data_IF_452358871334
#
_entry.id   IF_452358871334
#
_cell.length_a   1.000
_cell.length_b   1.000
_cell.length_c   1.000
_cell.angle_alpha   90.00
_cell.angle_beta   90.00
_cell.angle_gamma   90.00
#
_symmetry.space_group_name_H-M   'P 1'
#
loop_
_entity.id
_entity.type
_entity.pdbx_description
1 polymer ?
#
# COMPACT_ATOMS: atom_id res chain seq x y z
N UNK A 1 -0.16 3.43 -1.16
CA UNK A 1 0.96 3.02 -0.40
C UNK A 1 0.95 1.95 -0.31
N UNK A 2 -0.10 1.08 0.59
CA UNK A 2 -0.48 -0.19 0.93
C UNK A 2 -2.12 -0.34 0.37
N UNK A 3 -3.02 -1.72 0.65
CA UNK A 3 -4.35 -1.13 0.24
C UNK A 3 -5.05 -1.80 0.99
N UNK A 4 -4.47 -1.94 2.69
CA UNK A 4 -5.31 -2.19 3.56
C UNK A 4 -4.97 -1.48 4.47
N UNK A 5 -6.08 -1.57 5.92
CA UNK A 5 -5.72 -0.40 7.26
C UNK A 5 -5.43 -0.78 7.57
N UNK A 6 -4.95 -2.01 8.93
CA UNK A 6 -3.65 -2.10 9.55
C UNK A 6 -2.69 -1.56 8.98
N UNK A 7 -1.86 -2.01 7.74
CA UNK A 7 -0.78 -1.47 7.34
C UNK A 7 -0.97 -0.13 7.08
N UNK A 8 -1.37 0.43 6.31
CA UNK A 8 -1.61 2.07 6.36
C UNK A 8 -1.52 2.96 7.47
N UNK A 9 -2.18 2.24 8.40
CA UNK A 9 -2.26 2.91 10.07
C UNK A 9 -0.46 2.84 10.61
N UNK A 10 -0.50 1.48 10.41
CA UNK A 10 1.28 1.34 10.70
C UNK A 10 2.32 1.85 9.74
N UNK A 11 2.13 2.50 8.82
CA UNK A 11 2.52 3.16 7.52
C UNK A 11 2.47 5.00 8.04
N UNK A 12 1.81 5.42 9.24
CA UNK A 12 1.60 6.26 10.00
C UNK A 12 0.85 7.38 8.59
N UNK A 13 -0.01 6.45 7.79
CA UNK A 13 -1.05 7.34 7.41
C UNK A 13 -2.73 7.33 8.07
N UNK A 14 -2.89 8.66 7.45
CA UNK A 14 -4.28 9.41 8.20
C UNK A 14 -5.25 9.42 7.29
N UNK A 15 -5.51 7.80 6.39
CA UNK A 15 -6.66 7.45 5.58
C UNK A 15 -6.68 6.19 5.57
N UNK A 16 -8.17 6.21 5.43
CA UNK A 16 -7.90 4.11 4.70
C UNK A 16 -8.51 3.70 3.55
N UNK A 17 -8.80 2.80 3.23
CA UNK A 17 -8.77 2.31 1.47
C UNK A 17 -10.52 2.71 1.01
N UNK A 18 -11.38 2.66 2.47
CA UNK A 18 -12.65 3.24 1.65
C UNK A 18 -12.50 4.68 1.19
N UNK A 19 -11.95 5.55 1.88
CA UNK A 19 -11.82 6.79 1.89
C UNK A 19 -11.25 6.89 0.01
N UNK A 20 -9.99 6.65 0.56
CA UNK A 20 -9.28 6.79 -1.23
C UNK A 20 -10.29 5.97 -1.96
N UNK A 21 -10.79 5.21 -2.11
CA UNK A 21 -11.74 4.70 -2.87
C UNK A 21 -12.65 5.54 -3.30
N UNK A 22 -13.18 6.76 -2.02
CA UNK A 22 -14.68 7.17 -2.22
C UNK A 22 -14.07 8.38 -3.01
N UNK A 23 -12.62 8.61 -2.56
CA UNK A 23 -11.92 10.23 -3.51
C UNK A 23 -11.80 9.67 -4.55
N UNK A 24 -10.96 8.66 -5.10
CA UNK A 24 -11.05 8.51 -6.15
C UNK A 24 -11.96 7.78 -7.13
N UNK A 25 -13.47 8.16 -6.35
CA UNK A 25 -14.81 7.82 -7.10
C UNK A 25 -14.81 9.31 -7.47
N UNK A 26 -15.22 9.79 -6.63
CA UNK A 26 -15.54 11.19 -6.64
C UNK A 26 -14.79 11.91 -8.10
N UNK A 27 -13.47 11.64 -7.90
CA UNK A 27 -12.59 12.32 -9.33
C UNK A 27 -12.86 12.05 -10.51
N UNK A 28 -13.02 10.85 -10.70
CA UNK A 28 -13.75 10.38 -11.61
C UNK A 28 -14.87 10.86 -12.33
N UNK A 29 -15.75 11.34 -11.26
CA UNK A 29 -16.89 11.43 -11.83
C UNK A 29 -16.75 13.11 -12.23
N UNK A 30 -15.77 13.91 -12.07
CA UNK A 30 -15.38 15.42 -12.80
C UNK A 30 -14.65 15.34 -14.20
N UNK A 31 -13.72 14.03 -13.59
CA UNK A 31 -13.03 13.87 -15.24
C UNK A 31 -12.40 11.87 -15.50
N UNK A 32 -13.98 11.61 -15.97
CA UNK A 32 -13.86 9.80 -16.37
C UNK A 32 -12.51 9.38 -16.78
N UNK A 33 -11.65 10.46 -17.55
CA UNK A 33 -10.53 9.71 -18.40
C UNK A 33 -9.07 9.85 -17.66
N UNK A 34 -9.37 10.21 -16.56
CA UNK A 34 -8.06 10.62 -15.24
C UNK A 34 -7.48 9.19 -15.19
N UNK A 35 -5.98 9.40 -15.57
CA UNK A 35 -5.02 8.63 -15.68
C UNK A 35 -4.35 8.42 -13.74
N UNK A 36 -4.65 7.49 -13.09
CA UNK A 36 -4.30 7.47 -12.02
C UNK A 36 -2.94 6.86 -11.88
N UNK A 37 -1.97 6.99 -11.01
CA UNK A 37 -1.06 6.13 -10.87
C UNK A 37 -0.59 6.42 -8.89
N UNK A 38 0.11 4.94 -9.06
CA UNK A 38 0.43 5.55 -7.56
C UNK A 38 1.75 4.55 -7.28
N UNK A 39 2.15 4.43 -5.86
CA UNK A 39 3.41 3.79 -5.59
C UNK A 39 2.86 2.57 -4.39
N UNK A 40 3.22 1.38 -4.41
CA UNK A 40 3.13 0.26 -3.14
C UNK A 40 4.48 -0.06 -2.52
N UNK A 41 3.92 0.11 -1.33
CA UNK A 41 5.25 -0.67 -0.78
C UNK A 41 4.99 -2.01 -0.34
N UNK A 42 5.72 -2.91 -0.30
CA UNK A 42 5.37 -4.90 0.11
C UNK A 42 6.50 -4.64 0.84
N UNK A 43 6.15 -5.74 2.16
CA UNK A 43 6.88 -6.60 3.01
C UNK A 43 7.33 -5.56 4.15
N UNK A 44 6.20 -4.45 4.29
CA UNK A 44 6.35 -3.82 5.45
C UNK A 44 6.55 -4.27 6.85
N UNK A 45 7.18 -3.87 8.15
CA UNK A 45 6.80 -4.46 9.53
C UNK A 45 5.57 -5.05 9.59
N UNK A 46 5.78 -6.32 9.82
CA UNK A 46 4.37 -6.67 10.43
C UNK A 46 3.24 -7.43 9.56
N UNK A 47 3.71 -7.08 8.15
CA UNK A 47 2.75 -7.27 7.17
C UNK A 47 2.78 -8.71 6.88
N UNK A 48 1.48 -9.15 6.79
CA UNK A 48 1.03 -10.65 6.70
C UNK A 48 0.82 -11.25 5.26
N UNK A 49 0.89 -12.22 4.58
CA UNK A 49 0.70 -12.59 3.42
C UNK A 49 -0.72 -12.24 2.90
N UNK A 50 -1.88 -12.55 3.86
CA UNK A 50 -3.17 -12.10 3.45
C UNK A 50 -3.38 -10.43 3.22
N UNK A 51 -2.57 -9.62 4.13
CA UNK A 51 -2.69 -8.06 4.05
C UNK A 51 -2.15 -7.43 2.63
N UNK A 52 -1.12 -8.35 2.07
CA UNK A 52 -0.40 -8.07 1.06
C UNK A 52 -1.24 -8.28 0.14
N UNK A 53 -2.13 -9.66 -0.50
CA UNK A 53 -3.06 -9.99 -0.65
C UNK A 53 -4.22 -9.20 -0.78
N UNK A 54 -4.62 -8.37 0.15
CA UNK A 54 -5.80 -7.13 0.08
C UNK A 54 -5.34 -5.92 -0.44
N UNK A 55 -3.39 -5.42 -0.25
CA UNK A 55 -3.50 -5.15 -0.97
C UNK A 55 -3.53 -4.41 -2.35
N UNK A 56 -3.17 -5.97 -3.28
CA UNK A 56 -3.21 -6.62 -4.48
C UNK A 56 -4.49 -6.45 -5.13
N UNK A 57 -5.52 -6.94 -4.60
CA UNK A 57 -6.56 -6.78 -4.35
C UNK A 57 -7.16 -5.29 -4.95
N UNK A 58 -6.91 -4.73 -3.63
CA UNK A 58 -7.54 -3.13 -3.82
C UNK A 58 -7.04 -2.74 -4.73
N UNK A 59 -5.43 -2.63 -5.27
CA UNK A 59 -5.21 -2.29 -6.26
C UNK A 59 -5.41 -2.12 -7.85
N UNK A 60 -5.74 -3.65 -7.83
CA UNK A 60 -6.64 -4.27 -9.37
C UNK A 60 -8.46 -3.48 -9.41
N UNK A 61 -8.43 -3.30 -8.03
CA UNK A 61 -9.64 -2.88 -8.51
C UNK A 61 -9.83 -0.85 -8.02
N UNK A 62 -8.94 -0.45 -7.85
CA UNK A 62 -8.77 1.15 -8.18
C UNK A 62 -8.53 1.36 -9.51
N UNK A 63 -8.11 0.45 -10.54
CA UNK A 63 -7.61 0.06 -11.81
C UNK A 63 -6.45 1.20 -12.41
N UNK A 64 -5.12 1.77 -11.48
CA UNK A 64 -4.36 2.40 -12.04
C UNK A 64 -4.15 1.97 -12.90
N UNK A 65 -3.74 3.55 -13.71
CA UNK A 65 -2.78 3.42 -15.04
C UNK A 65 -1.94 3.17 -15.07
N UNK A 66 -0.88 3.10 -14.04
CA UNK A 66 0.39 2.71 -13.43
C UNK A 66 0.97 2.22 -12.17
N UNK A 67 1.84 1.64 -12.05
CA UNK A 67 2.03 1.44 -10.17
C UNK A 67 3.34 1.24 -10.44
N UNK A 68 4.15 1.23 -9.38
CA UNK A 68 5.05 0.25 -9.14
C UNK A 68 5.15 0.45 -7.59
N UNK A 69 6.18 -0.58 -7.50
CA UNK A 69 6.45 -1.87 -6.54
C UNK A 69 7.38 -1.60 -5.45
N UNK A 70 7.87 -1.02 -4.39
CA UNK A 70 8.97 -0.94 -3.84
C UNK A 70 8.73 -2.08 -2.46
N UNK A 71 10.29 -2.37 -2.65
CA UNK A 71 10.61 -3.65 -1.14
C UNK A 71 10.74 -2.52 0.29
N UNK A 72 9.55 -2.64 1.03
CA UNK A 72 10.07 -2.30 2.05
C UNK A 72 11.36 -2.35 2.42
N UNK A 73 12.56 -1.35 2.78
CA UNK A 73 13.77 -1.12 3.10
C UNK A 73 14.07 -0.22 4.49
N UNK A 74 14.61 -0.91 5.81
CA UNK A 74 14.57 0.23 7.06
C UNK A 74 15.69 0.92 7.01
N UNK A 75 15.04 2.38 7.25
CA UNK A 75 15.86 3.26 7.44
C UNK A 75 16.24 3.56 8.85
N UNK A 76 17.35 3.79 9.38
CA UNK A 76 17.97 4.22 10.79
C UNK A 76 16.76 5.17 11.42
N UNK A 77 16.42 5.56 12.71
CA UNK A 77 15.99 6.59 12.87
C UNK A 77 14.48 6.44 12.88
N UNK A 78 14.08 5.75 12.20
CA UNK A 78 11.90 5.81 11.80
C UNK A 78 11.61 4.47 12.59
N UNK A 79 10.70 4.71 13.06
CA UNK A 79 9.62 4.42 13.70
C UNK A 79 9.44 2.47 13.64
N UNK A 80 9.68 2.78 12.02
CA UNK A 80 9.53 1.29 11.44
C UNK A 80 10.58 0.18 11.57
N UNK A 81 11.98 1.06 11.34
CA UNK A 81 13.09 0.66 11.62
C UNK A 81 12.98 -0.05 12.81
N UNK A 82 12.19 0.55 13.77
CA UNK A 82 12.42 -0.32 15.28
C UNK A 82 11.38 -0.99 15.97
N UNK A 83 10.01 -1.44 14.82
CA UNK A 83 9.47 -2.25 14.84
C UNK A 83 9.77 -3.77 14.74
N UNK A 84 9.82 -4.79 15.63
CA UNK A 84 10.19 -5.90 16.23
C UNK A 84 10.25 -7.23 14.48
N UNK A 85 8.55 -7.03 14.11
CA UNK A 85 7.75 -7.99 13.21
C UNK A 85 8.93 -7.71 11.59
N UNK A 86 9.84 -7.66 11.75
CA UNK A 86 10.18 -7.65 10.28
C UNK A 86 10.11 -8.41 9.25
N UNK A 87 9.61 -8.31 7.79
CA UNK A 87 8.96 -9.48 6.71
C UNK A 87 10.30 -9.89 6.55
N UNK A 88 10.98 -11.27 5.93
CA UNK A 88 12.61 -11.64 5.89
C UNK A 88 12.60 -10.66 4.47
N UNK A 89 13.64 -10.92 4.00
CA UNK A 89 13.59 -10.71 2.88
C UNK A 89 13.41 -11.23 1.23
N UNK A 90 13.53 -12.67 1.65
CA UNK A 90 13.07 -14.08 0.87
C UNK A 90 11.58 -13.80 0.96
N UNK A 91 11.20 -13.40 1.65
CA UNK A 91 9.19 -13.56 1.61
C UNK A 91 8.87 -12.26 0.44
N UNK A 92 9.96 -10.84 0.56
CA UNK A 92 9.62 -9.57 0.31
C UNK A 92 9.70 -9.97 -1.75
N UNK A 93 10.75 -11.09 -1.90
CA UNK A 93 11.09 -11.28 -3.20
C UNK A 93 10.01 -12.08 -4.00
N UNK A 94 9.18 -12.66 -3.37
CA UNK A 94 8.48 -13.83 -3.70
C UNK A 94 7.02 -12.67 -4.87
N UNK A 95 6.23 -11.82 -4.69
CA UNK A 95 6.10 -11.07 -5.09
C UNK A 95 6.03 -10.46 -6.77
#
# INVERSE_FOLDING_TARGET
QAGQDRVLKAMNRRYNTAEYRNMINLVRTFVPEIAITTDIIVGFPGETAEEFRQTYEFAKQIGFSRLHVFRYSRRPGTPAADTPQQVPKAEKSRG
#
